data_IF_181599862420
#
_entry.id   IF_181599862420
#
_cell.length_a   1.000
_cell.length_b   1.000
_cell.length_c   1.000
_cell.angle_alpha   90.00
_cell.angle_beta   90.00
_cell.angle_gamma   90.00
#
_symmetry.space_group_name_H-M   'P 1'
#
loop_
_entity.id
_entity.type
_entity.pdbx_description
1 polymer ?
#
# COMPACT_ATOMS: atom_id res chain seq x y z
N UNK A 1 51.23 25.71 -0.75
CA UNK A 1 50.76 26.83 -0.98
C UNK A 1 49.12 25.92 -2.18
N UNK A 2 47.89 25.79 -1.41
CA UNK A 2 46.79 25.25 -2.63
C UNK A 2 46.06 24.21 -1.59
N UNK A 3 46.15 24.08 -0.46
CA UNK A 3 44.79 22.80 -0.38
C UNK A 3 43.79 22.62 -1.31
N UNK A 4 43.48 22.18 -2.32
CA UNK A 4 41.98 21.55 -2.91
C UNK A 4 41.33 21.20 -1.82
N UNK A 5 39.81 21.82 -0.87
CA UNK A 5 38.74 21.45 -0.85
C UNK A 5 38.36 20.13 -1.92
N UNK A 6 38.49 19.24 -1.37
CA UNK A 6 37.40 18.78 -1.90
C UNK A 6 35.54 19.07 -1.68
N UNK A 7 34.91 19.25 -2.74
CA UNK A 7 33.54 19.80 -2.21
C UNK A 7 32.75 19.25 -2.22
N UNK A 8 32.24 18.59 -0.67
CA UNK A 8 31.29 18.17 -0.29
C UNK A 8 30.20 18.62 -0.85
N UNK A 9 29.98 18.80 -1.84
CA UNK A 9 28.21 18.84 -2.21
C UNK A 9 28.01 17.15 -2.10
N UNK A 10 26.32 17.93 -1.19
CA UNK A 10 25.81 17.12 -1.11
C UNK A 10 24.86 16.70 -2.06
N UNK A 11 25.18 15.00 -2.60
CA UNK A 11 24.54 14.50 -3.21
C UNK A 11 22.93 14.51 -3.31
N UNK A 12 22.20 14.55 -3.78
CA UNK A 12 20.63 14.75 -3.47
C UNK A 12 20.47 12.74 -3.36
N UNK A 13 19.07 13.03 -2.44
CA UNK A 13 18.95 11.36 -2.35
C UNK A 13 18.98 10.66 -2.88
N UNK A 14 18.06 11.37 -4.47
CA UNK A 14 17.75 11.07 -5.75
C UNK A 14 18.87 10.26 -6.57
N UNK A 15 20.24 10.84 -6.32
CA UNK A 15 20.81 10.49 -6.95
C UNK A 15 21.86 9.29 -6.44
N UNK A 16 21.45 8.90 -5.30
CA UNK A 16 21.65 7.39 -4.54
C UNK A 16 21.00 6.58 -4.68
N UNK A 17 19.82 6.56 -4.55
CA UNK A 17 18.93 5.99 -4.74
C UNK A 17 17.43 5.83 -5.79
N UNK A 18 17.09 5.15 -6.07
CA UNK A 18 16.37 4.64 -7.19
C UNK A 18 15.04 5.29 -7.00
N UNK A 19 14.58 6.65 -7.18
CA UNK A 19 13.60 7.18 -6.33
C UNK A 19 12.52 7.74 -7.27
N UNK A 20 12.78 7.68 -8.42
CA UNK A 20 11.55 7.92 -9.63
C UNK A 20 10.96 6.24 -10.05
N UNK A 21 12.02 5.41 -10.23
CA UNK A 21 11.64 3.95 -10.36
C UNK A 21 10.77 3.25 -9.24
N UNK A 22 11.28 4.02 -7.89
CA UNK A 22 10.43 3.16 -6.58
C UNK A 22 8.89 3.57 -6.59
N UNK A 23 8.69 5.31 -6.65
CA UNK A 23 7.71 5.96 -7.42
C UNK A 23 6.59 5.41 -7.82
N UNK A 24 7.31 5.08 -9.21
CA UNK A 24 6.38 4.27 -10.35
C UNK A 24 6.01 2.80 -9.83
N UNK A 25 6.96 2.43 -9.56
CA UNK A 25 6.47 1.04 -8.95
C UNK A 25 5.49 1.21 -7.83
N UNK A 26 5.62 1.86 -6.95
CA UNK A 26 4.68 2.10 -5.76
C UNK A 26 3.47 2.08 -6.60
N UNK A 27 3.35 2.81 -7.04
CA UNK A 27 2.00 3.50 -7.74
C UNK A 27 1.00 2.46 -8.63
N UNK A 28 2.02 2.01 -9.05
CA UNK A 28 1.81 0.10 -9.89
C UNK A 28 1.51 -0.72 -9.03
N UNK A 29 1.96 -1.08 -7.77
CA UNK A 29 1.78 -2.17 -6.52
C UNK A 29 0.25 -1.84 -6.20
N UNK A 30 -0.08 -0.20 -5.63
CA UNK A 30 -1.64 0.17 -5.62
C UNK A 30 -2.48 -0.04 -6.24
N UNK A 31 -2.11 0.14 -7.34
CA UNK A 31 -3.15 0.35 -8.39
C UNK A 31 -3.63 -1.24 -8.47
N UNK A 32 -2.22 -2.37 -9.53
CA UNK A 32 -2.86 -3.56 -9.63
C UNK A 32 -3.02 -4.65 -7.81
N UNK A 33 -2.82 -4.20 -6.73
CA UNK A 33 -3.46 -4.71 -5.61
C UNK A 33 -4.80 -4.42 -5.56
N UNK A 34 -5.34 -3.43 -5.61
CA UNK A 34 -6.83 -2.99 -6.02
C UNK A 34 -7.17 -3.34 -7.05
N UNK A 35 -6.72 -3.36 -8.15
CA UNK A 35 -7.44 -4.71 -9.13
C UNK A 35 -7.78 -6.16 -9.21
N UNK A 36 -6.88 -6.77 -8.01
CA UNK A 36 -6.44 -7.53 -7.81
C UNK A 36 -7.69 -7.99 -6.81
N UNK A 37 -8.16 -7.41 -5.62
CA UNK A 37 -8.85 -7.27 -4.82
C UNK A 37 -10.28 -7.54 -5.85
N UNK A 38 -10.64 -6.50 -6.09
CA UNK A 38 -11.64 -5.95 -7.22
C UNK A 38 -11.96 -7.60 -8.19
N UNK A 39 -10.88 -7.64 -8.64
CA UNK A 39 -11.01 -9.45 -9.56
C UNK A 39 -11.66 -10.41 -8.43
N UNK A 40 -10.78 -10.47 -7.20
CA UNK A 40 -11.07 -11.66 -6.29
C UNK A 40 -12.38 -11.29 -5.70
N UNK A 41 -13.21 -10.38 -5.56
CA UNK A 41 -14.64 -10.31 -4.62
C UNK A 41 -15.39 -10.22 -6.22
N UNK A 42 -15.28 -9.65 -6.92
CA UNK A 42 -16.54 -9.89 -8.11
C UNK A 42 -16.09 -11.65 -8.25
N UNK A 43 -15.57 -12.83 -8.98
CA UNK A 43 -15.44 -13.99 -8.84
C UNK A 43 -15.89 -15.16 -8.11
N UNK A 44 -16.34 -13.65 -6.52
CA UNK A 44 -17.13 -15.08 -5.16
C UNK A 44 -18.16 -14.54 -5.64
N UNK A 45 -18.73 -15.95 -5.22
CA UNK A 45 -20.26 -15.81 -5.28
C UNK A 45 -20.79 -15.00 -4.35
N UNK A 46 -20.79 -15.75 -3.28
CA UNK A 46 -20.83 -15.28 -1.85
C UNK A 46 -20.98 -13.76 -1.50
N UNK A 47 -19.94 -13.09 -2.43
CA UNK A 47 -20.04 -11.50 -2.02
C UNK A 47 -20.36 -10.63 -3.39
N UNK A 48 -21.57 -9.95 -2.71
CA UNK A 48 -22.79 -9.01 -3.16
C UNK A 48 -22.00 -7.13 -2.87
N UNK A 49 -21.49 -6.99 -4.06
CA UNK A 49 -20.99 -5.78 -4.38
C UNK A 49 -22.17 -4.46 -4.59
N UNK A 50 -21.99 -3.45 -3.92
CA UNK A 50 -22.27 -2.15 -4.60
C UNK A 50 -23.97 -2.29 -4.32
N UNK A 51 -24.73 -3.11 -3.72
CA UNK A 51 -25.71 -3.30 -3.18
C UNK A 51 -26.74 -2.77 -1.90
N UNK A 52 -25.49 -1.50 -1.31
CA UNK A 52 -25.87 -1.22 -0.03
C UNK A 52 -25.49 0.52 -0.26
N UNK A 53 -25.48 1.26 0.59
CA UNK A 53 -25.41 2.81 0.66
C UNK A 53 -24.11 3.18 0.38
N UNK A 54 -22.92 1.90 0.12
CA UNK A 54 -21.69 1.78 -0.30
C UNK A 54 -21.94 1.68 -1.86
N UNK A 55 -20.95 2.09 -2.49
CA UNK A 55 -20.85 1.47 -3.36
C UNK A 55 -19.74 0.77 -4.31
N UNK A 56 -20.07 -0.51 -5.30
CA UNK A 56 -18.53 -1.21 -5.56
C UNK A 56 -17.21 -0.95 -4.93
N UNK A 57 -16.91 0.38 -5.46
CA UNK A 57 -15.42 0.90 -5.57
C UNK A 57 -15.06 1.05 -4.00
N UNK A 58 -15.98 1.65 -3.14
CA UNK A 58 -16.08 1.85 -2.11
C UNK A 58 -15.71 0.98 -1.03
N UNK A 59 -16.51 -0.15 -1.79
CA UNK A 59 -16.52 -1.60 -0.38
C UNK A 59 -15.27 -2.56 -1.01
N UNK A 60 -14.50 -2.36 -2.16
CA UNK A 60 -13.09 -2.64 -2.73
C UNK A 60 -12.57 -2.15 -1.93
N UNK A 61 -12.68 -0.82 -1.81
CA UNK A 61 -11.02 -0.40 -1.26
C UNK A 61 -10.90 -0.79 0.49
N UNK A 62 -12.22 -0.91 0.66
CA UNK A 62 -12.77 -1.17 1.89
C UNK A 62 -11.79 -2.81 2.80
N UNK A 63 -12.10 -3.96 1.45
CA UNK A 63 -10.90 -4.88 1.49
C UNK A 63 -9.65 -4.64 1.22
N UNK A 64 -9.21 -3.70 0.18
CA UNK A 64 -7.84 -3.85 0.15
C UNK A 64 -7.23 -2.72 1.50
N UNK A 65 -7.91 -1.83 2.15
CA UNK A 65 -7.34 -1.34 3.56
C UNK A 65 -7.16 -2.79 4.41
N UNK A 66 -7.91 -3.42 4.66
CA UNK A 66 -8.05 -4.40 5.19
C UNK A 66 -7.35 -5.67 4.69
N UNK A 67 -6.50 -5.46 3.91
CA UNK A 67 -6.23 -6.83 3.61
C UNK A 67 -4.56 -6.65 3.58
N UNK A 68 -4.48 -5.34 4.44
CA UNK A 68 -3.05 -4.85 5.12
C UNK A 68 -2.94 -4.31 6.57
N UNK A 69 -4.41 -4.89 6.76
CA UNK A 69 -4.37 -4.93 8.45
C UNK A 69 -4.80 -3.72 9.00
N UNK A 70 -5.35 -2.95 7.84
CA UNK A 70 -6.00 -1.52 8.40
C UNK A 70 -7.98 -1.61 8.84
N UNK A 71 -8.08 -1.43 9.82
CA UNK A 71 -9.21 -1.44 10.14
C UNK A 71 -10.27 -0.54 8.72
N UNK A 72 -11.77 -0.80 9.00
CA UNK A 72 -12.32 0.72 8.72
C UNK A 72 -13.48 1.01 9.32
N UNK A 73 -13.69 1.85 9.71
CA UNK A 73 -14.06 2.97 10.72
C UNK A 73 -15.72 3.10 10.58
N UNK A 74 -16.70 2.56 11.44
CA UNK A 74 -18.02 3.47 11.22
C UNK A 74 -18.05 4.09 12.26
N UNK A 75 -18.90 5.64 12.28
CA UNK A 75 -18.90 6.31 12.48
C UNK A 75 -20.51 6.48 12.77
N UNK A 76 -21.34 6.70 13.92
CA UNK A 76 -22.87 7.13 13.43
C UNK A 76 -22.70 8.00 14.95
N UNK A 77 -23.44 9.57 14.78
CA UNK A 77 -24.19 10.17 16.16
C UNK A 77 -22.72 10.25 16.99
N UNK A 78 -21.45 10.37 17.00
CA UNK A 78 -20.90 10.94 17.84
C UNK A 78 -19.75 9.30 18.62
N UNK A 79 -20.08 8.51 18.24
CA UNK A 79 -19.78 6.83 18.60
C UNK A 79 -18.77 6.40 17.45
N UNK A 80 -18.26 5.64 17.18
CA UNK A 80 -17.26 5.13 16.19
C UNK A 80 -16.78 3.26 16.97
N UNK A 81 -16.51 2.80 15.85
CA UNK A 81 -15.92 1.04 15.82
C UNK A 81 -15.56 0.89 14.82
N UNK A 82 -14.52 0.23 14.95
CA UNK A 82 -13.69 0.01 13.70
C UNK A 82 -13.30 -1.49 13.70
N UNK A 83 -13.13 -2.07 12.34
CA UNK A 83 -13.21 -3.39 12.20
C UNK A 83 -12.20 -3.93 11.22
N UNK A 84 -11.59 -5.09 10.69
CA UNK A 84 -11.19 -5.70 9.90
C UNK A 84 -12.30 -6.19 8.88
N UNK A 85 -12.10 -5.63 7.61
CA UNK A 85 -13.54 -5.72 7.02
C UNK A 85 -12.93 -7.42 6.19
N UNK A 86 -11.24 -7.95 5.95
CA UNK A 86 -11.61 -9.16 5.66
C UNK A 86 -11.24 -10.00 6.45
N UNK A 87 -11.50 -10.23 7.63
CA UNK A 87 -11.38 -11.12 8.77
C UNK A 87 -12.81 -11.39 9.44
N UNK A 88 -13.97 -10.33 9.09
CA UNK A 88 -15.26 -10.38 9.18
C UNK A 88 -16.35 -10.62 8.28
N UNK A 89 -15.85 -10.52 7.02
CA UNK A 89 -16.38 -11.49 5.65
C UNK A 89 -16.54 -12.70 5.66
N UNK A 90 -17.68 -12.84 5.51
CA UNK A 90 -18.09 -14.49 4.82
C UNK A 90 -17.78 -14.85 3.25
N UNK A 91 -16.71 -15.00 3.01
CA UNK A 91 -16.47 -14.87 1.47
C UNK A 91 -16.11 -16.47 1.17
N UNK A 92 -16.17 -16.93 -0.28
CA UNK A 92 -15.68 -18.56 -0.57
C UNK A 92 -13.88 -18.18 -0.81
N UNK A 93 -13.30 -17.32 -1.22
CA UNK A 93 -12.07 -17.33 -1.17
C UNK A 93 -11.00 -16.88 0.60
N UNK A 94 -10.57 -17.90 0.55
CA UNK A 94 -9.85 -17.98 1.89
C UNK A 94 -9.21 -16.79 2.57
N UNK A 95 -9.49 -16.17 3.64
CA UNK A 95 -9.16 -14.95 4.26
C UNK A 95 -7.56 -14.74 4.12
N UNK A 96 -6.39 -16.00 4.05
CA UNK A 96 -5.11 -15.66 4.03
C UNK A 96 -4.68 -15.45 3.01
N UNK A 97 -5.73 -15.80 1.66
CA UNK A 97 -5.28 -14.86 0.04
C UNK A 97 -5.39 -13.39 -0.19
N UNK A 98 -6.30 -12.87 0.51
CA UNK A 98 -6.46 -11.26 0.36
C UNK A 98 -5.09 -10.99 1.11
N UNK A 99 -4.55 -10.98 2.26
CA UNK A 99 -3.36 -10.66 3.06
C UNK A 99 -1.97 -11.15 2.29
N UNK A 100 -2.17 -12.42 1.55
CA UNK A 100 -1.19 -12.22 0.51
C UNK A 100 -0.89 -11.26 -0.46
N UNK A 101 -1.97 -10.59 -1.46
CA UNK A 101 -2.21 -10.03 -2.21
C UNK A 101 -0.89 -8.87 -2.13
N UNK A 102 -1.29 -7.55 -0.93
CA UNK A 102 -0.06 -6.67 -0.93
C UNK A 102 1.51 -7.35 -0.45
N UNK A 103 1.46 -8.05 0.29
CA UNK A 103 2.69 -8.95 0.59
C UNK A 103 3.36 -9.11 -0.75
N UNK A 104 2.71 -10.23 -1.59
CA UNK A 104 3.61 -10.48 -3.10
C UNK A 104 3.32 -9.37 -3.85
N UNK A 105 2.60 -8.73 -4.04
CA UNK A 105 3.21 -7.47 -5.00
C UNK A 105 4.36 -6.95 -4.62
N UNK A 106 3.79 -6.19 -3.29
CA UNK A 106 5.58 -5.13 -2.61
C UNK A 106 6.69 -6.02 -2.58
N UNK A 107 7.29 -7.02 -2.70
CA UNK A 107 8.06 -7.97 -2.76
C UNK A 107 8.55 -7.69 -3.82
N UNK A 108 7.05 -8.21 -5.13
CA UNK A 108 7.62 -8.64 -6.42
C UNK A 108 8.22 -7.14 -7.06
N UNK A 109 7.30 -5.63 -6.62
CA UNK A 109 7.96 -4.78 -6.99
C UNK A 109 9.15 -3.70 -6.43
N UNK A 110 9.56 -4.16 -5.13
CA UNK A 110 11.06 -3.85 -4.51
C UNK A 110 11.85 -4.77 -5.32
N UNK A 111 11.58 -5.89 -5.79
CA UNK A 111 12.84 -7.02 -6.33
C UNK A 111 13.18 -6.05 -7.95
N UNK A 112 11.98 -5.73 -8.32
CA UNK A 112 11.73 -5.33 -9.74
C UNK A 112 12.66 -4.08 -10.01
N UNK A 113 12.43 -3.16 -9.22
CA UNK A 113 13.24 -1.99 -8.99
C UNK A 113 14.83 -2.38 -8.81
N UNK A 114 15.61 -2.89 -8.00
CA UNK A 114 16.48 -3.34 -7.90
C UNK A 114 17.23 -3.77 -9.37
N UNK A 115 16.00 -4.99 -9.43
CA UNK A 115 16.80 -5.25 -11.09
C UNK A 115 16.71 -4.30 -11.99
N UNK A 116 16.41 -3.38 -12.30
CA UNK A 116 16.68 -2.30 -13.43
C UNK A 116 17.89 -1.26 -13.37
N UNK A 117 18.45 -1.48 -11.90
CA UNK A 117 19.42 -0.84 -11.80
C UNK A 117 21.01 -1.15 -12.03
N UNK A 118 21.05 -1.06 -13.10
CA UNK A 118 22.57 -1.45 -14.64
C UNK A 118 23.70 -0.92 -13.42
N UNK A 119 25.27 -2.11 -13.34
CA UNK A 119 26.35 -2.20 -12.75
C UNK A 119 26.25 -1.42 -11.65
N UNK A 120 25.52 -1.90 -10.90
CA UNK A 120 25.51 -1.96 -9.05
C UNK A 120 26.24 -3.26 -8.53
N UNK A 121 27.10 -3.22 -7.91
CA UNK A 121 27.78 -3.93 -7.04
C UNK A 121 26.77 -3.75 -5.34
N UNK A 122 25.84 -3.72 -5.36
CA UNK A 122 25.15 -3.36 -4.30
C UNK A 122 25.50 -4.16 -2.80
N UNK A 123 25.77 -3.51 -2.05
CA UNK A 123 25.62 -4.71 -0.84
C UNK A 123 23.97 -4.97 -0.40
N UNK A 124 23.70 -5.59 0.44
CA UNK A 124 22.18 -6.31 0.64
C UNK A 124 21.43 -4.78 1.27
N UNK A 125 22.15 -3.90 2.37
CA UNK A 125 21.34 -2.74 2.77
C UNK A 125 21.22 -1.72 1.58
N UNK A 126 21.87 -1.64 0.46
CA UNK A 126 21.77 -0.84 -0.47
C UNK A 126 20.12 -1.07 -1.44
N UNK A 127 20.44 -2.61 -1.69
CA UNK A 127 19.52 -3.15 -2.37
C UNK A 127 17.96 -2.76 -0.77
N UNK A 128 17.92 -2.96 0.09
CA UNK A 128 16.93 -2.78 0.94
C UNK A 128 16.68 -1.49 0.41
N UNK A 129 17.34 -0.14 0.98
CA UNK A 129 17.21 0.82 0.29
C UNK A 129 16.32 1.61 -0.87
N UNK A 130 16.84 0.58 -1.76
CA UNK A 130 16.56 0.31 -3.11
C UNK A 130 15.02 -0.28 -2.54
N UNK A 131 14.48 -1.12 -2.38
CA UNK A 131 13.38 -1.35 -2.68
C UNK A 131 12.19 -0.77 -1.85
N UNK A 132 12.93 0.04 -0.51
CA UNK A 132 12.37 1.11 -0.13
C UNK A 132 11.62 2.05 -0.76
N UNK A 133 12.24 2.39 -1.66
CA UNK A 133 11.68 3.93 -2.38
C UNK A 133 10.33 3.56 -3.27
N UNK A 134 9.90 1.94 -2.68
CA UNK A 134 8.43 1.87 -3.01
C UNK A 134 7.32 2.81 -2.61
N UNK A 135 7.68 3.06 -1.24
CA UNK A 135 6.96 3.72 -0.24
C UNK A 135 6.53 5.41 -0.90
N UNK A 136 7.14 5.70 -1.66
CA UNK A 136 7.22 7.38 -1.97
C UNK A 136 6.06 7.47 -3.12
N UNK A 137 5.85 6.23 -3.99
CA UNK A 137 4.76 6.33 -4.87
C UNK A 137 3.50 5.59 -3.68
N UNK A 138 3.61 4.96 -3.14
CA UNK A 138 2.43 3.33 -2.41
C UNK A 138 2.11 4.42 -1.52
N UNK A 139 2.35 5.84 -0.85
CA UNK A 139 1.98 6.05 0.59
C UNK A 139 1.18 7.60 0.39
N UNK A 140 1.21 8.35 -0.73
CA UNK A 140 0.46 9.15 -1.24
C UNK A 140 -0.83 8.60 -1.48
N UNK A 141 -1.11 7.49 -2.17
CA UNK A 141 -1.87 7.16 -3.23
C UNK A 141 -2.83 6.24 -1.77
N UNK A 142 -1.87 5.77 -0.68
CA UNK A 142 -2.76 4.99 0.12
C UNK A 142 -3.46 6.15 1.32
N UNK A 143 -2.64 7.66 0.98
CA UNK A 143 -3.47 8.71 1.83
C UNK A 143 -4.81 9.60 1.19
N UNK A 144 -4.38 9.35 0.13
CA UNK A 144 -5.94 9.47 -1.19
C UNK A 144 -6.89 8.69 -0.91
N UNK A 145 -6.60 7.51 -0.85
CA UNK A 145 -7.90 6.03 -0.71
C UNK A 145 -8.24 6.38 0.84
N UNK A 146 -7.75 6.93 1.75
CA UNK A 146 -8.25 7.21 2.53
C UNK A 146 -10.04 7.81 2.51
N UNK A 147 -9.60 8.73 1.93
CA UNK A 147 -10.38 10.00 1.54
C UNK A 147 -11.58 9.93 0.35
N UNK A 148 -10.92 8.52 -0.52
CA UNK A 148 -11.35 8.14 -1.72
C UNK A 148 -12.54 7.38 -1.33
N UNK A 149 -12.11 6.31 -0.53
CA UNK A 149 -13.30 5.49 -0.16
C UNK A 149 -13.90 5.35 0.61
N UNK A 150 -13.85 7.01 1.68
CA UNK A 150 -15.13 7.39 2.57
C UNK A 150 -16.61 7.49 1.89
N UNK A 151 -17.35 6.67 2.26
CA UNK A 151 -18.72 7.03 2.24
C UNK A 151 -19.14 7.91 3.55
N UNK A 152 -19.74 9.49 3.17
CA UNK A 152 -20.13 9.82 4.43
C UNK A 152 -22.27 9.76 4.17
N UNK A 153 -22.65 10.20 5.18
CA UNK A 153 -24.17 10.57 5.12
C UNK A 153 -24.71 11.08 6.13
N UNK A 154 -25.68 12.77 5.73
CA UNK A 154 -25.68 13.70 6.78
C UNK A 154 -27.52 13.18 6.72
N UNK A 155 -28.11 13.41 7.89
CA UNK A 155 -29.29 12.91 8.26
C UNK A 155 -29.78 13.59 9.26
N UNK A 156 -31.49 13.81 9.50
CA UNK A 156 -32.22 14.24 11.02
C UNK A 156 -31.61 13.58 12.25
N UNK A 157 -31.27 12.40 11.73
CA UNK A 157 -30.64 11.39 12.91
C UNK A 157 -29.71 11.74 13.45
N UNK A 158 -28.48 12.43 12.87
CA UNK A 158 -27.41 12.58 12.93
C UNK A 158 -26.25 12.46 11.48
N UNK A 159 -24.97 12.55 11.89
CA UNK A 159 -23.93 12.29 10.62
C UNK A 159 -23.48 11.09 10.73
N UNK A 160 -23.24 9.79 9.50
CA UNK A 160 -22.44 8.91 9.80
C UNK A 160 -21.39 8.98 8.53
N UNK A 161 -20.18 8.26 9.18
CA UNK A 161 -19.43 7.96 7.99
C UNK A 161 -18.73 6.44 7.86
N UNK A 162 -18.34 6.03 7.28
CA UNK A 162 -17.78 4.55 6.73
C UNK A 162 -16.66 4.75 5.71
N UNK A 163 -15.42 4.72 6.47
CA UNK A 163 -14.60 4.56 5.67
C UNK A 163 -13.13 4.06 5.86
N UNK A 164 -11.73 3.56 5.61
CA UNK A 164 -10.60 3.67 6.09
C UNK A 164 -10.47 4.21 7.44
N UNK A 165 -9.73 3.79 8.41
CA UNK A 165 -8.92 4.11 9.39
C UNK A 165 -8.21 4.98 9.50
N UNK A 166 -8.28 6.72 9.91
CA UNK A 166 -6.84 7.15 9.03
C UNK A 166 -5.61 6.92 9.55
N UNK A 167 -5.29 6.42 10.63
CA UNK A 167 -4.36 6.01 11.66
C UNK A 167 -3.61 4.45 11.10
N UNK A 168 -4.64 3.65 11.16
CA UNK A 168 -4.02 2.33 10.47
C UNK A 168 -3.82 2.33 9.10
N UNK A 169 -4.37 3.06 8.12
CA UNK A 169 -4.60 3.53 6.72
C UNK A 169 -2.90 4.00 6.59
N UNK A 170 -2.78 5.12 6.91
CA UNK A 170 -1.39 5.13 6.77
C UNK A 170 -0.19 4.95 7.45
N UNK A 171 -0.26 4.70 8.55
CA UNK A 171 0.63 3.68 9.39
C UNK A 171 1.06 1.90 8.64
N UNK A 172 -0.08 1.37 8.58
CA UNK A 172 -0.15 -0.14 7.74
C UNK A 172 -0.12 0.54 6.07
N UNK A 173 -1.02 0.83 5.72
CA UNK A 173 -1.18 0.79 4.47
C UNK A 173 -0.23 1.42 3.55
N UNK A 174 0.41 2.82 3.85
CA UNK A 174 1.10 3.81 3.07
C UNK A 174 2.39 3.57 3.95
N UNK A 175 2.70 3.20 5.12
CA UNK A 175 4.22 3.23 5.33
C UNK A 175 4.71 1.81 5.73
N UNK A 176 3.99 0.83 6.72
CA UNK A 176 4.90 -0.18 6.67
C UNK A 176 5.22 -1.01 6.21
N UNK A 177 3.84 -1.92 5.23
CA UNK A 177 3.98 -2.19 4.06
C UNK A 177 4.70 -2.24 2.90
N UNK A 178 4.58 -1.01 2.24
CA UNK A 178 5.59 -0.89 1.65
C UNK A 178 7.16 -1.16 1.76
N UNK A 179 7.33 -0.56 3.21
CA UNK A 179 8.50 0.01 3.32
C UNK A 179 9.36 -1.70 3.91
N UNK A 180 8.37 -2.42 4.65
CA UNK A 180 9.12 -3.59 4.98
C UNK A 180 9.20 -4.64 3.68
N UNK A 181 8.32 -4.87 3.02
CA UNK A 181 7.94 -5.68 1.55
C UNK A 181 8.89 -4.90 0.89
N UNK A 182 8.57 -4.32 0.35
CA UNK A 182 9.73 -3.83 -0.44
C UNK A 182 11.10 -4.05 -0.68
N UNK A 183 11.74 -3.49 1.33
CA UNK A 183 13.22 -3.55 1.25
C UNK A 183 13.14 -5.53 1.02
N UNK A 184 12.29 -6.13 1.82
CA UNK A 184 12.19 -7.68 1.31
C UNK A 184 12.62 -7.88 0.28
N UNK A 185 11.83 -7.20 -1.12
CA UNK A 185 11.90 -7.54 -2.34
C UNK A 185 13.25 -7.52 -2.89
N UNK A 186 13.49 -6.06 -2.32
CA UNK A 186 15.49 -5.39 -2.86
C UNK A 186 15.97 -6.36 -2.01
N UNK A 187 16.39 -6.88 -1.14
CA UNK A 187 17.48 -7.89 -0.64
C UNK A 187 17.40 -9.63 -1.27
N UNK A 188 16.24 -9.69 -1.69
CA UNK A 188 16.03 -10.96 -2.22
C UNK A 188 17.06 -10.82 -3.76
N UNK A 189 16.79 -10.04 -4.42
CA UNK A 189 17.43 -9.30 -5.84
C UNK A 189 18.98 -9.93 -5.42
N UNK A 190 19.35 -9.12 -4.18
CA UNK A 190 21.36 -9.25 -3.84
C UNK A 190 21.40 -10.59 -3.97
N UNK A 191 20.55 -11.83 -4.15
CA UNK A 191 20.56 -13.10 -3.45
C UNK A 191 21.54 -13.47 -4.56
N UNK A 192 19.97 -13.06 -5.67
CA UNK A 192 20.39 -13.79 -6.92
C UNK A 192 21.72 -13.22 -7.93
N UNK A 193 22.38 -12.30 -7.54
CA UNK A 193 23.63 -12.17 -8.22
C UNK A 193 25.13 -12.94 -7.24
#
# INVERSE_FOLDING_TARGET
>A
MGATRRGGGSQSLTDKLPVVEGAVAGVAAYVVGLILIFFLLTIDSDVELGTGEAGTIDEVGWFFYSSHFANIEVSFAGESSSENLVSQASTQIPEPVFYLIPIVILIAVGYFVVSTLDTWNPSASDCAQAGATVVVGYLPLALVGVFLFTVSQGGGAGEASTGPELLTAVLLVGLLFPLLFGSIGGVLYSQTE
#
